data_IF_895724308230
#
_entry.id   IF_895724308230
#
_cell.length_a   1.000
_cell.length_b   1.000
_cell.length_c   1.000
_cell.angle_alpha   90.00
_cell.angle_beta   90.00
_cell.angle_gamma   90.00
#
_symmetry.space_group_name_H-M   'P 1'
#
loop_
_entity.id
_entity.type
_entity.pdbx_description
1 polymer ?
#
# COMPACT_ATOMS: atom_id res chain seq x y z
N UNK A 1 31.05 -16.40 -2.96
CA UNK A 1 29.92 -16.02 -3.78
C UNK A 1 29.93 -16.79 -5.18
N UNK A 2 29.22 -17.09 -5.41
CA UNK A 2 28.54 -17.73 -6.46
C UNK A 2 28.22 -16.82 -7.68
N UNK A 3 28.72 -16.22 -8.83
CA UNK A 3 28.53 -15.13 -10.10
C UNK A 3 27.07 -15.75 -10.76
N UNK A 4 27.62 -16.94 -10.81
CA UNK A 4 26.69 -17.73 -12.33
C UNK A 4 25.08 -18.04 -10.93
N UNK A 5 24.93 -18.26 -10.21
CA UNK A 5 23.89 -18.77 -9.47
C UNK A 5 23.44 -17.09 -9.48
N UNK A 6 23.97 -16.16 -9.02
CA UNK A 6 23.31 -14.53 -8.83
C UNK A 6 22.70 -14.28 -9.85
N UNK A 7 23.44 -14.36 -11.06
CA UNK A 7 22.75 -14.10 -12.27
C UNK A 7 21.86 -14.47 -12.88
N UNK A 8 21.71 -15.98 -12.53
CA UNK A 8 20.29 -16.82 -12.85
C UNK A 8 19.46 -16.22 -11.89
N UNK A 9 19.50 -16.36 -10.43
CA UNK A 9 18.49 -16.12 -9.48
C UNK A 9 18.03 -14.96 -9.70
N UNK A 10 18.58 -13.47 -9.94
CA UNK A 10 18.51 -12.56 -10.51
C UNK A 10 17.25 -11.78 -11.77
N UNK A 11 17.67 -13.13 -12.90
CA UNK A 11 16.94 -13.08 -13.78
C UNK A 11 15.51 -13.76 -13.56
N UNK A 12 15.58 -15.15 -12.83
CA UNK A 12 14.40 -15.34 -12.44
C UNK A 12 13.44 -14.31 -11.54
N UNK A 13 14.04 -13.85 -10.36
CA UNK A 13 13.75 -12.80 -9.26
C UNK A 13 12.64 -12.22 -10.15
N UNK A 14 13.11 -11.34 -11.37
CA UNK A 14 12.73 -10.50 -11.95
C UNK A 14 10.95 -10.94 -12.47
N UNK A 15 10.87 -11.97 -12.15
CA UNK A 15 9.39 -12.80 -12.81
C UNK A 15 8.49 -12.27 -11.94
N UNK A 16 8.84 -12.59 -10.12
CA UNK A 16 8.36 -11.67 -9.18
C UNK A 16 8.11 -10.43 -9.22
N UNK A 17 8.44 -8.99 -10.07
CA UNK A 17 8.40 -8.11 -9.92
C UNK A 17 6.83 -7.60 -10.55
N UNK A 18 6.42 -8.31 -11.60
CA UNK A 18 4.92 -7.48 -11.75
C UNK A 18 4.19 -7.71 -10.10
N UNK A 19 4.25 -9.31 -9.90
CA UNK A 19 3.09 -9.36 -8.72
C UNK A 19 3.48 -8.49 -7.47
N UNK A 20 4.75 -8.18 -7.36
CA UNK A 20 5.14 -6.91 -6.77
C UNK A 20 4.68 -5.95 -6.74
N UNK A 21 4.77 -4.94 -7.67
CA UNK A 21 3.89 -3.98 -8.08
C UNK A 21 2.69 -4.05 -8.06
N UNK A 22 2.23 -5.12 -8.93
CA UNK A 22 0.47 -5.41 -8.92
C UNK A 22 -0.29 -5.30 -7.46
N UNK A 23 0.52 -5.99 -6.68
CA UNK A 23 -0.04 -5.50 -5.20
C UNK A 23 0.06 -4.48 -4.49
N UNK A 24 1.36 -3.48 -4.87
CA UNK A 24 1.40 -2.42 -4.34
C UNK A 24 0.39 -1.26 -5.10
N UNK A 25 0.24 -1.24 -6.11
CA UNK A 25 -1.55 -0.43 -7.04
C UNK A 25 -2.37 -1.05 -6.78
N UNK A 26 -2.49 -2.60 -6.81
CA UNK A 26 -3.89 -2.86 -6.05
C UNK A 26 -4.53 -2.15 -4.64
N UNK A 27 -3.30 -2.72 -3.60
CA UNK A 27 -3.83 -2.06 -2.83
C UNK A 27 -4.26 -0.37 -2.19
N UNK A 28 -2.89 0.35 -3.04
CA UNK A 28 -3.56 2.09 -3.09
C UNK A 28 -5.33 2.49 -3.73
N UNK A 29 -5.45 1.56 -4.84
CA UNK A 29 -6.32 1.88 -5.45
C UNK A 29 -7.38 1.52 -4.75
N UNK A 30 -7.54 0.41 -4.18
CA UNK A 30 -8.67 -0.64 -3.54
C UNK A 30 -8.80 0.16 -1.97
N UNK A 31 -7.49 1.01 -1.17
CA UNK A 31 -7.72 2.23 -0.18
C UNK A 31 -7.75 3.26 -0.12
N UNK A 32 -7.88 4.07 -1.44
CA UNK A 32 -8.29 5.08 -1.71
C UNK A 32 -9.24 5.81 -0.97
N UNK A 33 -10.96 5.00 -1.40
CA UNK A 33 -11.90 5.31 -1.24
C UNK A 33 -12.09 5.69 0.10
N UNK A 34 -11.78 4.31 0.87
CA UNK A 34 -11.83 3.56 2.63
C UNK A 34 -10.94 5.07 2.87
N UNK A 35 -10.34 5.06 2.46
CA UNK A 35 -8.70 6.32 3.42
C UNK A 35 -9.46 7.84 3.12
N UNK A 36 -10.36 8.35 2.16
CA UNK A 36 -10.61 9.39 2.21
C UNK A 36 -11.87 9.35 3.04
N UNK A 37 -12.68 8.43 3.27
CA UNK A 37 -13.89 8.35 3.67
C UNK A 37 -13.12 8.69 5.55
N UNK A 38 -12.13 7.72 6.03
CA UNK A 38 -11.65 7.59 7.05
C UNK A 38 -11.29 9.15 7.50
N UNK A 39 -9.90 9.87 6.07
CA UNK A 39 -9.71 11.33 6.67
C UNK A 39 -10.68 12.09 6.87
N UNK A 40 -11.82 12.47 5.86
CA UNK A 40 -12.91 13.24 6.28
C UNK A 40 -13.45 13.41 7.45
N UNK A 41 -13.84 12.43 7.95
CA UNK A 41 -14.50 11.64 9.19
C UNK A 41 -13.59 12.53 10.40
N UNK A 42 -12.11 12.10 9.91
CA UNK A 42 -11.51 12.75 11.38
C UNK A 42 -11.45 14.31 11.42
N UNK A 43 -11.34 14.92 9.83
CA UNK A 43 -11.36 16.38 9.71
C UNK A 43 -12.80 16.93 10.15
N UNK A 44 -13.56 16.49 9.71
CA UNK A 44 -15.02 17.08 10.01
C UNK A 44 -15.43 16.98 11.09
N UNK A 45 -14.67 15.66 12.52
CA UNK A 45 -15.14 15.43 13.52
C UNK A 45 -16.84 14.66 13.73
N UNK A 46 -16.80 13.83 12.37
CA UNK A 46 -17.89 12.77 12.72
C UNK A 46 -17.41 12.10 13.44
N UNK A 47 -18.53 11.66 14.99
CA UNK A 47 -18.61 11.07 15.95
C UNK A 47 -18.38 9.36 15.60
N UNK A 48 -18.18 8.82 15.92
CA UNK A 48 -18.31 7.37 15.16
C UNK A 48 -16.77 6.95 14.38
N UNK A 49 -17.26 7.84 13.72
CA UNK A 49 -15.83 7.42 11.95
C UNK A 49 -14.82 7.76 12.83
N UNK A 50 -14.62 9.51 13.61
CA UNK A 50 -13.53 9.54 13.97
C UNK A 50 -12.76 8.48 15.30
N UNK A 51 -13.32 7.87 16.01
CA UNK A 51 -13.26 7.30 17.21
C UNK A 51 -12.42 5.65 16.44
N UNK A 52 -13.43 4.91 15.56
CA UNK A 52 -12.90 3.86 14.97
C UNK A 52 -11.77 4.43 14.34
N UNK A 53 -11.89 5.51 13.31
CA UNK A 53 -10.40 5.89 12.60
C UNK A 53 -9.15 6.03 13.60
N UNK A 54 -9.15 6.39 14.79
CA UNK A 54 -7.98 6.69 15.88
C UNK A 54 -8.12 4.95 16.22
N UNK A 55 -8.78 4.23 16.48
CA UNK A 55 -8.70 2.76 17.11
C UNK A 55 -8.23 2.23 16.30
N UNK A 56 -8.56 2.08 14.53
CA UNK A 56 -8.12 1.20 13.59
C UNK A 56 -6.47 1.73 13.30
N UNK A 57 -6.16 2.93 13.07
CA UNK A 57 -4.68 3.43 12.82
C UNK A 57 -3.98 3.05 14.06
N UNK A 58 -4.20 2.75 15.24
CA UNK A 58 -3.24 2.44 16.02
C UNK A 58 -3.58 0.97 16.08
N UNK A 59 -4.70 0.13 15.74
CA UNK A 59 -4.34 -1.57 15.83
C UNK A 59 -3.60 -2.01 14.64
N UNK A 60 -3.43 -1.01 13.22
CA UNK A 60 -2.87 -1.14 11.82
C UNK A 60 -0.97 -0.88 12.46
N UNK A 61 -0.97 -0.24 13.51
CA UNK A 61 0.76 0.52 13.38
C UNK A 61 0.82 0.22 14.77
N UNK A 62 0.11 -0.87 15.53
CA UNK A 62 1.24 -1.01 17.08
C UNK A 62 1.30 -3.01 16.34
N UNK A 63 0.72 -3.18 15.31
CA UNK A 63 0.65 -4.46 15.09
C UNK A 63 2.11 -4.83 14.14
N UNK A 64 2.93 -5.88 14.11
CA UNK A 64 4.14 -6.36 13.20
C UNK A 64 3.24 -6.69 11.81
N UNK A 65 3.34 -5.99 11.05
CA UNK A 65 2.79 -6.38 9.23
C UNK A 65 3.16 -7.89 9.31
N UNK A 66 4.08 -8.57 9.86
CA UNK A 66 3.80 -10.01 9.24
C UNK A 66 2.92 -10.72 9.97
N UNK A 67 2.47 -10.44 11.29
CA UNK A 67 1.48 -10.75 12.30
C UNK A 67 -0.11 -10.35 11.48
N UNK A 68 0.20 -9.16 10.96
CA UNK A 68 -0.87 -8.72 10.63
C UNK A 68 -1.38 -9.79 9.20
N UNK A 69 -0.72 -10.19 8.42
CA UNK A 69 -1.05 -10.45 7.13
C UNK A 69 -1.06 -12.23 7.27
N UNK A 70 -0.33 -13.15 8.27
CA UNK A 70 -0.91 -14.17 8.98
C UNK A 70 -2.10 -13.89 9.27
N UNK A 71 -2.70 -13.93 9.99
CA UNK A 71 -3.89 -13.34 11.20
C UNK A 71 -4.79 -13.26 9.95
N UNK A 72 -4.53 -12.11 9.18
CA UNK A 72 -6.05 -12.16 8.04
C UNK A 72 -6.07 -13.23 6.85
N UNK A 73 -5.08 -13.79 6.35
CA UNK A 73 -4.42 -14.55 5.64
C UNK A 73 -5.34 -16.28 6.06
N UNK A 74 -5.64 -16.29 7.54
CA UNK A 74 -5.51 -17.28 8.51
C UNK A 74 -7.67 -17.26 8.43
N UNK A 75 -7.60 -15.70 8.92
CA UNK A 75 -9.34 -15.79 9.44
C UNK A 75 -10.42 -15.09 8.21
N UNK A 76 -9.55 -14.62 6.81
CA UNK A 76 -10.59 -14.35 5.77
C UNK A 76 -11.20 -15.58 5.56
N UNK A 77 -10.48 -16.22 4.82
CA UNK A 77 -10.90 -17.65 3.84
C UNK A 77 -11.64 -18.68 4.87
N UNK A 78 -11.78 -18.19 6.53
CA UNK A 78 -11.85 -18.67 7.43
C UNK A 78 -13.88 -18.44 7.83
N UNK A 79 -13.74 -16.96 7.65
CA UNK A 79 -14.96 -16.34 7.52
C UNK A 79 -15.95 -16.46 6.63
N UNK A 80 -15.32 -16.64 5.26
CA UNK A 80 -15.59 -16.44 3.97
C UNK A 80 -16.45 -18.11 3.99
N UNK A 81 -15.86 -18.89 4.10
CA UNK A 81 -15.94 -21.01 4.20
C UNK A 81 -17.37 -20.59 5.11
N UNK A 82 -17.31 -20.47 6.53
CA UNK A 82 -18.35 -20.41 7.15
C UNK A 82 -20.01 -19.31 6.75
N UNK A 83 -19.26 -18.27 6.06
CA UNK A 83 -20.56 -17.42 5.17
C UNK A 83 -20.96 -18.39 4.34
N UNK A 84 -20.50 -18.98 3.09
CA UNK A 84 -20.68 -19.95 1.95
C UNK A 84 -21.51 -21.17 2.38
N UNK A 85 -20.95 -21.45 3.40
CA UNK A 85 -21.57 -22.85 4.21
C UNK A 85 -22.98 -22.57 4.62
N UNK A 86 -23.00 -21.20 5.26
CA UNK A 86 -24.31 -20.67 5.78
C UNK A 86 -25.14 -20.65 4.75
N UNK A 87 -25.08 -19.97 3.66
CA UNK A 87 -26.31 -19.89 2.92
C UNK A 87 -25.96 -21.54 1.58
N UNK A 88 -25.85 -21.98 2.28
CA UNK A 88 -25.78 -23.58 0.94
C UNK A 88 -25.07 -23.29 0.28
N UNK A 89 -23.70 -22.38 -0.47
CA UNK A 89 -22.91 -22.54 -1.19
C UNK A 89 -22.03 -23.61 -1.20
N UNK A 90 -21.46 -24.14 -1.98
CA UNK A 90 -20.67 -25.14 -2.04
C UNK A 90 -19.21 -24.43 -2.99
N UNK A 91 -18.95 -23.33 -2.62
CA UNK A 91 -17.35 -22.36 -3.03
C UNK A 91 -16.22 -23.14 -2.38
N UNK A 92 -15.47 -23.66 -2.62
CA UNK A 92 -14.54 -23.92 -1.56
C UNK A 92 -13.21 -22.35 -2.06
N UNK A 93 -13.36 -21.84 -1.09
CA UNK A 93 -12.54 -20.38 -0.55
C UNK A 93 -11.41 -20.91 -0.71
N UNK A 94 -10.68 -22.07 0.17
CA UNK A 94 -9.63 -22.32 0.27
C UNK A 94 -8.68 -22.44 -0.92
N UNK A 95 -9.60 -22.79 -2.17
CA UNK A 95 -8.71 -22.48 -3.35
C UNK A 95 -8.87 -21.50 -4.67
N UNK A 96 -9.05 -20.56 -3.73
CA UNK A 96 -9.20 -19.12 -4.57
C UNK A 96 -7.54 -18.46 -4.24
N UNK A 97 -6.79 -18.37 -5.24
CA UNK A 97 -5.80 -18.28 -5.63
C UNK A 97 -5.47 -16.82 -4.23
N UNK A 98 -4.20 -17.09 -3.84
CA UNK A 98 -3.79 -16.37 -2.67
C UNK A 98 -3.16 -14.92 -2.69
N UNK A 99 -3.43 -14.30 -4.06
CA UNK A 99 -3.20 -13.04 -4.18
C UNK A 99 -4.71 -12.13 -4.00
N UNK A 100 -5.63 -12.85 -4.11
CA UNK A 100 -7.00 -12.26 -4.09
C UNK A 100 -6.64 -11.61 -2.25
N UNK A 101 -6.64 -12.72 -1.94
CA UNK A 101 -6.35 -12.65 -0.27
C UNK A 101 -5.35 -11.56 0.05
N UNK A 102 -3.96 -11.26 -0.73
CA UNK A 102 -3.16 -10.45 -0.85
C UNK A 102 -3.62 -9.14 -0.86
N UNK A 103 -4.12 -8.57 -2.06
CA UNK A 103 -4.84 -7.17 -2.34
C UNK A 103 -5.71 -6.70 -0.75
N UNK A 104 -6.53 -7.85 -0.74
CA UNK A 104 -7.36 -7.13 0.32
C UNK A 104 -7.04 -7.08 1.92
N UNK A 105 -5.68 -7.74 2.08
CA UNK A 105 -4.70 -7.57 3.23
C UNK A 105 -4.14 -6.23 3.42
N UNK A 106 -3.19 -5.81 1.75
CA UNK A 106 -2.40 -4.81 1.76
C UNK A 106 -3.09 -3.43 1.81
N UNK A 107 -4.51 -3.66 1.26
CA UNK A 107 -5.59 -2.53 1.21
C UNK A 107 -5.77 -1.73 2.13
N UNK A 108 -6.12 -2.99 3.16
CA UNK A 108 -6.54 -2.58 4.79
C UNK A 108 -5.63 -2.17 5.25
N UNK A 109 -4.27 -2.54 5.43
CA UNK A 109 -2.83 -2.08 5.93
C UNK A 109 -2.53 -0.81 5.16
N UNK A 110 -2.90 -0.15 4.05
CA UNK A 110 -2.21 1.03 3.37
C UNK A 110 -3.80 1.75 3.97
N UNK A 111 -4.94 1.37 4.11
CA UNK A 111 -6.09 2.51 4.32
C UNK A 111 -5.90 3.27 5.37
N UNK A 112 -4.88 3.22 6.26
CA UNK A 112 -4.47 3.35 7.69
C UNK A 112 -3.53 4.50 7.33
N UNK A 113 -2.55 4.40 7.06
CA UNK A 113 -1.31 5.06 6.52
C UNK A 113 -2.12 6.22 5.75
N UNK A 114 -2.75 5.69 4.12
CA UNK A 114 -3.12 6.70 3.27
C UNK A 114 -4.28 7.66 3.97
N UNK A 115 -4.97 7.18 5.02
CA UNK A 115 -6.07 8.20 5.31
C UNK A 115 -5.13 9.35 6.20
N UNK A 116 -4.52 9.22 6.84
CA UNK A 116 -3.59 10.03 7.54
C UNK A 116 -2.69 10.51 6.96
N UNK A 117 -2.41 10.50 5.46
CA UNK A 117 -1.46 11.46 4.18
C UNK A 117 -2.74 12.59 4.09
N UNK A 118 -3.63 11.74 3.59
CA UNK A 118 -4.57 12.57 3.13
C UNK A 118 -5.45 13.65 3.69
N UNK A 119 -5.54 13.29 5.35
CA UNK A 119 -5.94 13.98 6.29
C UNK A 119 -4.80 15.15 6.70
N UNK A 120 -3.44 14.83 7.23
CA UNK A 120 -2.57 15.67 6.97
C UNK A 120 -2.42 16.91 6.12
N UNK A 121 -2.43 16.27 4.73
CA UNK A 121 -2.36 17.10 3.43
C UNK A 121 -3.30 18.07 3.49
N UNK A 122 -4.53 17.86 3.63
CA UNK A 122 -5.49 19.13 3.25
C UNK A 122 -5.56 19.71 4.59
N UNK A 123 -4.71 19.56 5.60
CA UNK A 123 -4.39 20.73 7.01
C UNK A 123 -4.04 21.54 7.05
N UNK A 124 -3.04 21.15 5.95
CA UNK A 124 -1.21 21.96 5.54
C UNK A 124 -1.78 23.13 4.98
N UNK A 125 -3.19 23.02 4.18
CA UNK A 125 -3.99 24.54 3.63
C UNK A 125 -4.58 25.49 4.04
N UNK A 126 -4.01 26.44 4.37
CA UNK A 126 -4.72 27.78 5.38
C UNK A 126 -6.00 27.75 5.03
N UNK A 127 -6.55 27.47 6.23
CA UNK A 127 -8.01 27.98 5.97
C UNK A 127 -8.31 29.29 5.51
N UNK A 128 -7.86 29.97 5.06
CA UNK A 128 -7.89 31.67 4.59
C UNK A 128 -8.18 31.47 3.27
N UNK A 129 -7.27 30.09 2.46
CA UNK A 129 -7.61 29.85 1.27
C UNK A 129 -8.96 29.83 0.66
N UNK A 130 -9.61 29.19 1.44
CA UNK A 130 -11.31 28.82 1.40
C UNK A 130 -11.86 30.19 1.44
N UNK A 131 -11.68 30.72 2.20
CA UNK A 131 -12.89 31.45 2.89
C UNK A 131 -12.16 33.10 1.63
N UNK A 132 -11.11 33.10 1.16
CA UNK A 132 -10.66 33.99 0.06
C UNK A 132 -11.43 33.66 -0.92
N UNK A 133 -11.04 32.44 -1.20
CA UNK A 133 -12.25 31.82 -2.84
C UNK A 133 -13.37 32.00 -2.60
N UNK A 134 -14.30 31.78 -1.63
CA UNK A 134 -15.59 31.81 -1.47
C UNK A 134 -15.57 33.84 -1.44
N UNK A 135 -14.82 34.57 -0.88
CA UNK A 135 -15.44 35.89 -1.27
C UNK A 135 -15.23 36.45 -2.62
N UNK A 136 -14.32 35.64 -3.59
CA UNK A 136 -14.26 36.24 -4.91
C UNK A 136 -15.43 35.15 -5.75
N UNK A 137 -16.39 34.65 -5.27
CA UNK A 137 -17.77 33.97 -5.38
C UNK A 137 -17.34 32.49 -6.06
N UNK A 138 -16.21 31.84 -6.09
CA UNK A 138 -16.03 30.45 -5.99
C UNK A 138 -17.09 29.67 -5.48
N UNK A 139 -17.52 28.84 -5.62
CA UNK A 139 -18.75 27.24 -4.89
C UNK A 139 -17.44 26.63 -4.04
N UNK A 140 -17.61 26.15 -2.90
CA UNK A 140 -16.72 25.25 -2.02
C UNK A 140 -16.51 24.18 -3.44
N UNK A 141 -17.24 23.36 -3.90
CA UNK A 141 -16.54 22.43 -4.89
C UNK A 141 -15.63 23.01 -5.88
N UNK A 142 -15.65 24.62 -6.26
CA UNK A 142 -14.25 25.19 -7.00
C UNK A 142 -13.27 25.53 -6.60
N UNK A 143 -13.62 26.08 -5.28
CA UNK A 143 -12.63 26.12 -4.39
C UNK A 143 -11.73 24.91 -4.03
N UNK A 144 -12.07 24.11 -3.74
CA UNK A 144 -11.68 22.54 -3.51
C UNK A 144 -11.08 22.03 -4.31
N UNK A 145 -11.53 21.88 -6.01
CA UNK A 145 -11.05 21.62 -6.85
C UNK A 145 -9.31 22.23 -7.31
N UNK A 146 -9.72 23.70 -7.14
CA UNK A 146 -8.92 24.37 -8.22
C UNK A 146 -7.39 25.34 -7.12
N UNK A 147 -7.97 24.95 -5.87
CA UNK A 147 -7.47 25.44 -4.83
C UNK A 147 -7.02 24.40 -3.67
N UNK A 148 -7.38 24.23 -3.36
CA UNK A 148 -6.87 23.34 -2.25
C UNK A 148 -6.19 21.92 -2.23
N UNK A 149 -7.74 21.44 -3.30
CA UNK A 149 -6.52 19.97 -3.86
C UNK A 149 -5.48 20.30 -4.22
N UNK A 150 -4.99 20.81 -5.09
CA UNK A 150 -3.63 20.87 -6.01
C UNK A 150 -2.58 21.38 -4.80
N UNK A 151 -3.00 22.19 -4.28
CA UNK A 151 -2.04 22.65 -2.76
C UNK A 151 -1.45 21.29 -1.81
N UNK A 152 -2.37 20.62 -1.39
CA UNK A 152 -2.85 19.46 -0.55
C UNK A 152 -1.69 18.29 -0.74
N UNK A 153 -2.15 18.36 -2.33
CA UNK A 153 -1.42 17.09 -3.19
C UNK A 153 -0.18 17.22 -3.10
N UNK A 154 0.63 18.54 -3.57
CA UNK A 154 2.29 18.85 -3.18
C UNK A 154 2.77 18.49 -1.96
N UNK A 155 1.92 19.04 -0.35
CA UNK A 155 2.27 18.58 0.55
C UNK A 155 2.47 17.08 0.89
N UNK A 156 1.01 16.63 -0.25
CA UNK A 156 1.31 14.52 0.37
C UNK A 156 2.12 14.25 -0.69
N UNK A 157 2.45 14.58 -1.58
CA UNK A 157 3.77 13.79 -2.48
C UNK A 157 4.78 12.82 -1.43
N UNK A 158 5.50 13.66 -0.58
CA UNK A 158 6.83 13.28 0.00
C UNK A 158 6.14 12.41 0.90
N UNK A 159 4.61 12.09 1.20
CA UNK A 159 4.43 11.10 2.11
C UNK A 159 3.67 9.76 1.34
N UNK A 160 3.22 10.50 -0.11
CA UNK A 160 2.69 9.12 -1.05
C UNK A 160 4.02 8.44 -1.19
N UNK A 161 5.12 9.35 -1.59
CA UNK A 161 6.31 8.30 -1.75
C UNK A 161 6.68 7.34 -1.11
N UNK A 162 7.12 7.53 0.42
CA UNK A 162 7.33 6.58 1.43
C UNK A 162 6.32 5.59 1.72
N UNK A 163 5.40 5.88 1.66
CA UNK A 163 3.49 5.00 1.41
C UNK A 163 4.06 3.97 0.47
N UNK A 164 4.14 4.31 -0.50
CA UNK A 164 4.63 3.51 -1.93
C UNK A 164 5.77 2.45 -1.66
N UNK A 165 7.04 2.90 -1.37
CA UNK A 165 8.31 2.24 -1.05
C UNK A 165 7.75 1.63 0.32
N UNK A 166 7.23 1.81 1.50
CA UNK A 166 6.85 0.85 2.36
C UNK A 166 5.92 0.21 1.69
N UNK A 167 4.96 0.46 1.15
CA UNK A 167 4.29 -1.16 0.35
C UNK A 167 5.19 -1.95 -0.19
N UNK A 168 5.77 -1.49 -1.24
CA UNK A 168 6.74 -2.55 -2.19
C UNK A 168 7.31 -3.46 -1.10
N UNK A 169 8.49 -2.54 -0.30
CA UNK A 169 9.08 -3.37 0.52
C UNK A 169 8.39 -4.42 1.69
N UNK A 170 7.19 -4.13 1.58
CA UNK A 170 6.01 -5.01 2.45
C UNK A 170 5.92 -6.50 1.46
N UNK A 171 5.54 -6.09 0.48
CA UNK A 171 5.29 -7.23 -0.44
C UNK A 171 6.47 -7.99 0.35
N UNK A 172 7.46 -8.06 0.33
CA UNK A 172 9.04 -8.76 0.71
C UNK A 172 7.77 -10.13 1.45
N UNK A 173 7.20 -10.10 2.25
CA UNK A 173 6.60 -11.00 3.57
C UNK A 173 5.19 -11.88 2.78
N UNK A 174 5.02 -11.11 1.35
CA UNK A 174 3.58 -11.99 0.52
C UNK A 174 4.16 -13.63 0.93
N UNK A 175 5.39 -13.66 0.34
CA UNK A 175 5.78 -15.34 0.47
C UNK A 175 5.40 -16.11 1.17
N UNK A 176 5.01 -15.92 2.30
CA UNK A 176 4.31 -16.39 3.66
C UNK A 176 2.66 -17.26 3.47
N UNK A 177 2.08 -16.46 2.21
CA UNK A 177 0.92 -16.71 1.83
C UNK A 177 1.29 -17.29 0.49
N UNK A 178 2.58 -18.19 0.20
CA UNK A 178 2.49 -19.16 -1.52
C UNK A 178 2.94 -18.31 -2.43
N UNK A 179 2.74 -16.93 -2.33
CA UNK A 179 2.83 -16.12 -3.51
C UNK A 179 3.93 -16.10 -4.31
N UNK A 180 4.52 -16.16 -5.07
CA UNK A 180 5.47 -16.51 -6.25
C UNK A 180 5.74 -14.41 -6.28
N UNK A 181 6.24 -13.86 -5.40
CA UNK A 181 6.89 -12.83 -5.20
C UNK A 181 8.69 -12.52 -5.46
N UNK A 182 8.78 -11.80 -5.72
CA UNK A 182 10.65 -11.56 -5.85
C UNK A 182 11.16 -12.46 -4.75
N UNK A 183 11.10 -12.17 -4.00
CA UNK A 183 11.44 -12.92 -2.21
C UNK A 183 10.91 -14.31 -2.18
N UNK A 184 10.05 -14.91 -2.79
CA UNK A 184 9.65 -16.27 -2.99
C UNK A 184 10.64 -16.84 -3.61
N UNK A 185 10.19 -16.53 -5.12
CA UNK A 185 11.23 -16.98 -6.37
C UNK A 185 13.39 -17.50 -5.80
N UNK A 186 13.38 -16.32 -5.40
CA UNK A 186 15.03 -16.18 -4.81
C UNK A 186 14.99 -16.94 -3.78
N UNK A 187 14.18 -17.00 -2.66
CA UNK A 187 14.13 -18.40 -1.74
C UNK A 187 14.24 -20.15 -2.25
N UNK A 188 13.01 -20.02 -3.22
CA UNK A 188 13.20 -21.45 -3.95
C UNK A 188 14.57 -21.36 -4.30
N UNK A 189 15.10 -21.11 -5.05
CA UNK A 189 16.46 -20.73 -5.74
C UNK A 189 17.19 -21.24 -4.63
N UNK A 190 17.08 -20.67 -3.65
CA UNK A 190 18.49 -20.63 -2.12
C UNK A 190 17.94 -22.11 -1.90
N UNK A 191 16.79 -22.70 -1.82
CA UNK A 191 16.69 -24.03 -1.46
C UNK A 191 17.60 -25.01 -2.03
N UNK A 192 16.67 -24.69 -3.61
CA UNK A 192 18.37 -26.27 -4.58
C UNK A 192 19.18 -26.05 -3.90
N UNK A 193 20.28 -24.94 -4.34
CA UNK A 193 21.57 -24.52 -4.36
C UNK A 193 22.06 -24.42 -2.51
N UNK A 194 21.08 -24.74 -1.64
CA UNK A 194 21.98 -24.31 -0.20
C UNK A 194 22.82 -23.04 -0.38
N UNK A 195 22.21 -21.61 -1.04
CA UNK A 195 23.32 -20.54 -1.71
C UNK A 195 22.61 -19.63 -1.11
N UNK A 196 22.09 -19.23 0.23
CA UNK A 196 21.14 -18.28 0.62
C UNK A 196 21.30 -17.09 1.06
N UNK A 197 22.79 -17.00 0.91
CA UNK A 197 23.32 -15.85 1.26
C UNK A 197 23.41 -14.55 -0.08
N UNK A 198 23.57 -15.53 -1.21
CA UNK A 198 23.34 -14.74 -2.86
C UNK A 198 22.33 -14.84 -3.19
N UNK A 199 21.44 -15.60 -2.34
CA UNK A 199 19.53 -15.19 -2.61
C UNK A 199 19.22 -13.60 -2.20
N UNK A 200 19.61 -13.83 -0.91
CA UNK A 200 19.77 -12.41 0.12
C UNK A 200 19.83 -11.13 -0.55
N UNK A 201 20.82 -11.56 -1.03
CA UNK A 201 21.93 -10.12 -1.96
C UNK A 201 20.66 -10.19 -3.38
N UNK A 202 20.13 -10.78 -3.97
CA UNK A 202 19.41 -10.72 -4.89
C UNK A 202 18.41 -10.10 -5.06
N UNK A 203 17.88 -10.61 -3.86
CA UNK A 203 16.52 -9.76 -2.96
C UNK A 203 16.60 -8.58 -2.37
N UNK A 204 17.49 -8.25 -2.14
CA UNK A 204 18.60 -6.74 -1.49
C UNK A 204 18.51 -5.90 -2.69
N UNK A 205 19.09 -6.37 -3.79
CA UNK A 205 19.42 -5.72 -5.33
C UNK A 205 18.37 -5.09 -5.65
N UNK A 206 17.23 -6.12 -5.88
CA UNK A 206 16.38 -6.48 -6.94
C UNK A 206 15.15 -5.12 -6.09
N UNK A 207 15.17 -5.32 -4.50
CA UNK A 207 14.15 -3.95 -3.91
C UNK A 207 14.76 -2.78 -3.65
N UNK A 208 16.14 -2.55 -3.71
CA UNK A 208 16.72 -1.44 -3.87
C UNK A 208 16.85 -0.55 -5.11
N UNK A 209 17.07 -1.49 -6.40
CA UNK A 209 16.32 -1.15 -7.70
C UNK A 209 15.17 -0.51 -7.75
N UNK A 210 13.75 -1.31 -6.81
CA UNK A 210 12.43 -1.04 -7.68
C UNK A 210 12.30 0.60 -6.55
N UNK A 211 12.66 0.29 -5.46
CA UNK A 211 12.20 1.48 -4.70
C UNK A 211 12.87 2.61 -5.01
N UNK A 212 14.70 2.34 -5.66
CA UNK A 212 15.09 3.66 -6.09
C UNK A 212 14.49 4.35 -7.30
N UNK A 213 14.04 3.84 -8.24
CA UNK A 213 12.90 3.93 -9.62
C UNK A 213 11.97 4.76 -8.90
N UNK A 214 11.50 4.59 -7.78
CA UNK A 214 9.61 4.92 -7.49
C UNK A 214 10.87 6.21 -6.80
N UNK A 215 11.80 6.46 -6.43
CA UNK A 215 12.13 7.83 -5.76
C UNK A 215 12.40 8.41 -6.67
N UNK A 216 13.04 8.70 -8.02
CA UNK A 216 13.09 8.80 -8.80
C UNK A 216 12.07 9.77 -9.65
N UNK A 217 11.46 8.69 -9.79
CA UNK A 217 9.44 9.54 -10.18
C UNK A 217 9.38 10.02 -9.55
N UNK A 218 9.22 9.84 -8.31
CA UNK A 218 8.49 10.72 -7.26
C UNK A 218 8.76 12.30 -7.49
N UNK A 219 10.00 12.08 -7.17
CA UNK A 219 10.93 13.50 -7.21
C UNK A 219 10.73 14.27 -7.99
N UNK A 220 11.15 13.62 -9.20
CA UNK A 220 10.62 14.48 -10.85
C UNK A 220 8.60 14.60 -10.66
N UNK A 221 8.35 14.31 -10.35
CA UNK A 221 7.04 14.61 -10.38
C UNK A 221 7.00 15.90 -9.57
N UNK A 222 7.38 15.85 -8.54
CA UNK A 222 7.35 17.05 -7.27
C UNK A 222 8.21 18.04 -7.98
N UNK A 223 9.07 18.06 -8.53
CA UNK A 223 9.51 18.97 -9.53
C UNK A 223 8.52 20.02 -10.18
N UNK A 224 8.28 18.94 -10.84
CA UNK A 224 6.88 19.26 -11.79
C UNK A 224 5.88 20.52 -11.68
N UNK A 225 5.18 19.73 -10.14
CA UNK A 225 4.69 20.80 -9.57
C UNK A 225 4.92 21.60 -8.37
N UNK A 226 6.37 21.67 -8.03
CA UNK A 226 6.65 23.22 -7.75
C UNK A 226 6.73 24.31 -8.53
N UNK A 227 6.98 23.93 -10.00
CA UNK A 227 7.13 25.60 -10.52
C UNK A 227 6.07 25.89 -11.37
N UNK A 228 4.95 24.84 -11.33
CA UNK A 228 3.14 25.33 -11.53
C UNK A 228 2.25 26.07 -10.34
#
# INVERSE_FOLDING_TARGET
MNITFIIDTFIKALYGVPITLGIMVVAILLSFLPALFLALGQIYKVRGVKTFSIVYLAFIRATPPILLILFFYSLFPSLLNQFFKGIGSHIDVFKVNPLYYAFIIYSLMTTGSLSEIIRSALLTVDKGQLEAAQAIGLTTRQAYLRIIFPQALRSALPNLCNLVINIVKGTSLVFVMTIKDITAIARVEAAYGYQYFESYFVIFILYLIICGIIQVLFNLGERKLQFT
#
